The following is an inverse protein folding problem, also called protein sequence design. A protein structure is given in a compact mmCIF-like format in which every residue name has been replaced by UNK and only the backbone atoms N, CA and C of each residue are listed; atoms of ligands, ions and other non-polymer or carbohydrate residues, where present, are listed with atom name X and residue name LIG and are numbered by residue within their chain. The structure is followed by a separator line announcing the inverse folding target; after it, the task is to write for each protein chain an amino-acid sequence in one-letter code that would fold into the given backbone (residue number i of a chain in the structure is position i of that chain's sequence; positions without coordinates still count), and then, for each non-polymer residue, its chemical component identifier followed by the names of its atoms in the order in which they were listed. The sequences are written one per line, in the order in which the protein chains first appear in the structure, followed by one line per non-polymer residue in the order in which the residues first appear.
data_IF_115715200804
#
_entry.id   IF_115715200804
#
_cell.length_a   1.000
_cell.length_b   1.000
_cell.length_c   1.000
_cell.angle_alpha   90.00
_cell.angle_beta   90.00
_cell.angle_gamma   90.00
#
_symmetry.space_group_name_H-M   'P 1'
#
loop_
_entity.id
_entity.type
_entity.pdbx_description
1 polymer ?
#
# COMPACT_ATOMS: atom_id res chain seq x y z
N UNK A 1 0.90 -21.13 8.41
CA UNK A 1 1.43 -19.64 7.80
C UNK A 1 0.57 -19.04 7.08
N UNK A 2 0.47 -18.02 7.40
CA UNK A 2 -0.98 -16.74 6.44
C UNK A 2 -0.72 -17.08 5.50
N UNK A 3 -1.18 -17.23 3.93
CA UNK A 3 -1.18 -16.90 2.68
C UNK A 3 -0.46 -15.81 2.68
N UNK A 4 -1.84 -14.47 2.93
CA UNK A 4 -0.83 -13.41 2.73
C UNK A 4 -0.80 -12.86 4.33
N UNK A 5 0.44 -12.06 3.75
CA UNK A 5 1.07 -11.02 5.51
C UNK A 5 1.15 -9.56 4.83
N UNK A 6 0.63 -9.24 5.48
CA UNK A 6 0.81 -7.63 5.73
C UNK A 6 2.23 -6.64 6.17
N UNK A 7 3.01 -6.26 6.01
CA UNK A 7 4.39 -5.93 6.24
C UNK A 7 4.63 -4.52 6.57
N UNK A 8 4.41 -3.41 7.49
CA UNK A 8 4.33 -2.02 7.48
C UNK A 8 5.87 -1.74 7.74
N UNK A 9 5.90 -0.93 6.89
CA UNK A 9 7.70 -0.02 6.77
C UNK A 9 7.50 1.44 7.70
N UNK A 10 6.18 2.22 7.14
CA UNK A 10 6.15 3.45 7.27
C UNK A 10 6.23 3.46 8.99
N UNK A 11 6.53 4.47 10.01
CA UNK A 11 7.02 5.19 9.54
C UNK A 11 8.47 5.29 9.32
N UNK A 12 9.42 3.99 9.60
CA UNK A 12 10.83 4.17 10.36
C UNK A 12 11.55 3.76 9.14
N UNK A 13 11.13 4.36 7.61
CA UNK A 13 12.24 4.66 6.51
C UNK A 13 11.53 5.67 6.24
N UNK A 14 12.51 7.03 6.69
CA UNK A 14 12.94 8.32 5.75
C UNK A 14 13.55 8.40 4.63
N UNK A 15 12.07 8.93 3.82
CA UNK A 15 11.89 9.54 2.47
C UNK A 15 13.36 9.27 1.62
N UNK A 16 12.88 8.15 0.72
CA UNK A 16 14.37 7.75 -0.34
C UNK A 16 13.88 8.01 -1.42
N UNK A 17 14.64 8.95 -2.19
CA UNK A 17 14.59 9.25 -3.73
C UNK A 17 12.74 9.84 -3.76
N UNK A 18 12.31 11.05 -2.68
CA UNK A 18 11.13 11.11 -3.02
C UNK A 18 10.14 10.33 -2.88
N UNK A 19 9.78 9.22 -1.96
CA UNK A 19 9.27 7.96 -2.06
C UNK A 19 9.51 7.90 -0.48
N UNK A 20 8.42 7.74 -0.36
CA UNK A 20 7.82 6.94 1.44
C UNK A 20 7.49 5.89 1.14
N UNK A 21 7.95 4.24 1.56
CA UNK A 21 7.77 3.00 1.14
C UNK A 21 6.81 2.98 2.62
N UNK A 22 5.58 2.81 2.67
CA UNK A 22 4.46 2.69 3.07
C UNK A 22 4.12 1.21 3.96
N UNK A 23 3.64 0.30 2.94
CA UNK A 23 3.98 -0.74 3.45
C UNK A 23 3.92 -2.25 2.37
N UNK A 24 3.87 -3.04 2.56
CA UNK A 24 4.05 -4.77 1.97
C UNK A 24 3.14 -5.28 1.75
N UNK A 25 1.96 -6.61 1.03
CA UNK A 25 1.00 -6.97 1.24
C UNK A 25 2.17 -8.28 0.40
N UNK A 26 2.35 -9.50 1.22
CA UNK A 26 2.97 -10.47 0.56
C UNK A 26 2.54 -12.04 0.61
N UNK A 27 2.53 -12.60 -0.76
CA UNK A 27 1.66 -14.14 -0.79
C UNK A 27 3.16 -14.56 -0.50
N UNK A 28 3.13 -16.19 0.43
CA UNK A 28 3.83 -16.65 1.12
C UNK A 28 4.20 -18.06 -0.08
N UNK A 29 2.97 -18.08 -1.06
CA UNK A 29 3.31 -19.63 -1.94
C UNK A 29 4.02 -18.78 -3.21
N UNK A 30 3.37 -17.77 -3.63
CA UNK A 30 3.91 -17.24 -5.02
C UNK A 30 5.11 -16.48 -4.89
N UNK A 31 5.72 -15.74 -3.80
CA UNK A 31 6.95 -14.86 -4.04
C UNK A 31 6.55 -13.18 -4.27
N UNK A 32 5.16 -13.44 -4.79
CA UNK A 32 4.68 -11.99 -5.15
C UNK A 32 4.14 -11.16 -4.19
N UNK A 33 4.88 -9.63 -4.57
CA UNK A 33 4.05 -8.74 -3.46
C UNK A 33 3.09 -7.44 -4.59
N UNK A 34 2.37 -6.92 -3.60
CA UNK A 34 2.30 -5.63 -3.75
C UNK A 34 2.71 -4.79 -2.84
N UNK A 35 3.47 -3.73 -3.79
CA UNK A 35 4.50 -2.63 -2.81
C UNK A 35 3.41 -1.84 -2.95
N UNK A 36 3.17 -0.75 -1.64
CA UNK A 36 2.52 0.78 -1.67
C UNK A 36 3.47 1.51 -0.99
N UNK A 37 3.49 2.52 -2.10
CA UNK A 37 4.30 3.44 -1.47
C UNK A 37 3.93 5.08 -1.77
N UNK A 38 4.43 6.10 -1.19
CA UNK A 38 4.05 7.40 -1.77
C UNK A 38 4.91 8.01 -2.13
N UNK A 39 4.87 8.94 -3.63
CA UNK A 39 5.32 9.51 -4.35
C UNK A 39 4.90 11.25 -4.10
N UNK A 40 6.47 11.67 -4.02
CA UNK A 40 5.79 13.39 -3.31
C UNK A 40 6.02 14.06 -4.64
N UNK A 41 4.89 14.81 -4.91
CA UNK A 41 5.06 15.86 -6.04
C UNK A 41 4.55 16.68 -5.89
N UNK A 42 5.28 18.28 -6.18
CA UNK A 42 4.23 19.50 -6.19
C UNK A 42 4.03 19.63 -4.53
N UNK A 43 4.66 19.00 -3.11
CA UNK A 43 4.44 19.01 -1.85
C UNK A 43 2.98 18.12 -1.76
N UNK A 44 2.81 17.40 -2.49
CA UNK A 44 1.65 16.33 -2.79
C UNK A 44 2.01 14.91 -2.72
N UNK A 45 1.07 14.17 -2.02
CA UNK A 45 1.36 12.68 -1.75
C UNK A 45 0.45 11.45 -2.90
N UNK A 46 1.24 11.31 -3.50
CA UNK A 46 0.56 10.41 -4.68
C UNK A 46 0.69 8.41 -4.05
N UNK A 47 -0.14 8.26 -3.28
CA UNK A 47 -0.61 6.32 -3.07
C UNK A 47 -0.54 6.20 -3.87
N UNK A 48 0.58 5.43 -4.20
CA UNK A 48 1.01 4.27 -5.24
C UNK A 48 0.95 2.91 -5.19
N UNK A 49 0.53 1.83 -5.95
CA UNK A 49 1.01 0.47 -5.55
C UNK A 49 1.61 -0.40 -7.01
N UNK A 50 1.85 -1.15 -6.49
CA UNK A 50 2.74 -1.67 -7.54
C UNK A 50 2.64 -3.26 -7.20
N UNK A 51 2.85 -4.00 -8.09
CA UNK A 51 2.47 -5.87 -8.22
C UNK A 51 3.70 -5.63 -8.83
N UNK A 52 4.84 -6.83 -8.05
CA UNK A 52 6.11 -7.27 -8.23
C UNK A 52 5.94 -8.12 -9.46
N UNK A 53 5.31 -8.68 -9.84
CA UNK A 53 4.76 -9.49 -10.85
C UNK A 53 4.54 -8.72 -12.19
N UNK A 54 3.86 -7.81 -12.15
CA UNK A 54 3.07 -6.79 -13.31
C UNK A 54 4.35 -6.14 -13.62
N UNK A 55 4.72 -5.41 -12.37
CA UNK A 55 5.44 -3.96 -12.81
C UNK A 55 5.08 -3.06 -12.77
N UNK A 56 3.62 -3.14 -13.29
CA UNK A 56 2.63 -1.77 -13.37
C UNK A 56 2.47 -0.78 -12.17
N UNK A 57 2.42 0.44 -12.59
CA UNK A 57 1.89 1.34 -11.21
C UNK A 57 0.73 1.87 -11.05
N UNK A 58 -0.24 1.79 -10.09
CA UNK A 58 -1.65 1.84 -9.94
C UNK A 58 -1.36 3.11 -8.79
N UNK A 59 -2.17 4.00 -9.30
CA UNK A 59 -2.39 5.24 -8.25
C UNK A 59 -3.42 4.96 -7.64
N UNK A 60 -3.55 5.02 -6.07
CA UNK A 60 -4.46 4.38 -5.56
C UNK A 60 -5.82 6.20 -4.45
N UNK A 61 -4.48 7.27 -4.70
CA UNK A 61 -4.91 8.49 -4.18
C UNK A 61 -3.98 9.41 -4.07
N UNK A 62 -4.55 10.66 -4.03
CA UNK A 62 -3.75 11.79 -4.06
C UNK A 62 -4.05 12.24 -2.50
N UNK A 63 -2.72 12.52 -1.54
CA UNK A 63 -3.52 13.51 -0.08
C UNK A 63 -2.59 14.78 -0.48
N UNK A 64 -3.38 15.71 0.16
CA UNK A 64 -2.58 17.12 0.42
C UNK A 64 -1.52 17.16 1.57
N UNK A 65 -1.43 16.21 2.77
CA UNK A 65 -1.04 16.57 3.88
C UNK A 65 0.00 14.96 4.29
N UNK A 66 0.96 14.95 5.13
CA UNK A 66 1.45 13.89 5.57
C UNK A 66 0.47 13.43 6.71
N UNK A 67 -0.04 14.02 7.37
CA UNK A 67 -1.03 13.67 8.78
C UNK A 67 -2.46 12.69 7.67
N UNK A 68 -2.73 13.48 5.87
CA UNK A 68 -3.57 12.51 5.88
C UNK A 68 -3.03 10.89 5.26
N UNK A 69 -1.38 10.82 4.96
CA UNK A 69 -1.04 9.80 4.69
C UNK A 69 -0.61 8.54 6.21
N UNK A 70 -0.88 9.36 7.20
CA UNK A 70 -1.30 8.85 8.55
C UNK A 70 -2.30 8.22 8.28
N UNK A 71 -3.88 8.62 8.33
CA UNK A 71 -4.57 8.28 8.85
C UNK A 71 -5.11 6.96 7.64
N UNK A 72 -4.17 7.44 6.35
CA UNK A 72 -4.40 6.11 5.22
C UNK A 72 -3.95 4.94 5.84
N UNK A 73 -2.76 5.00 6.76
CA UNK A 73 -2.05 4.04 7.23
C UNK A 73 -2.97 3.56 8.21
N UNK A 74 -3.28 4.20 9.17
CA UNK A 74 -4.55 3.72 9.85
C UNK A 74 -5.62 3.23 9.25
N UNK A 75 -6.12 3.50 8.63
CA UNK A 75 -7.04 2.40 7.72
C UNK A 75 -7.12 1.46 7.24
N UNK A 76 -5.75 1.39 6.23
CA UNK A 76 -5.22 -0.17 6.02
C UNK A 76 -5.02 -0.67 7.62
N UNK A 77 -4.33 -0.36 8.51
CA UNK A 77 -4.06 -1.20 9.75
C UNK A 77 -5.73 -1.59 10.01
N UNK A 78 -6.86 -0.74 10.31
CA UNK A 78 -7.66 -1.35 10.86
C UNK A 78 -8.22 -2.33 9.67
N UNK A 79 -8.20 -2.31 8.71
CA UNK A 79 -8.79 -3.46 7.80
C UNK A 79 -8.20 -4.48 7.56
N UNK A 80 -6.56 -4.46 8.22
CA UNK A 80 -5.57 -5.49 8.01
C UNK A 80 -6.04 -7.21 8.10
N UNK A 81 -7.05 -7.62 8.87
CA UNK A 81 -7.80 -8.67 8.89
C UNK A 81 -8.62 -8.85 7.68
N UNK A 82 -9.38 -8.03 7.30
CA UNK A 82 -9.78 -8.49 5.88
C UNK A 82 -9.04 -8.35 4.96
N UNK A 83 -8.22 -7.95 4.58
CA UNK A 83 -7.20 -7.96 3.51
C UNK A 83 -6.43 -9.21 3.46
N UNK A 84 -5.84 -9.70 4.84
CA UNK A 84 -5.11 -10.70 4.87
C UNK A 84 -5.92 -11.88 4.95
N UNK A 85 -7.69 -12.13 4.75
CA UNK A 85 -8.83 -12.90 4.49
C UNK A 85 -8.80 -13.27 2.55
N UNK A 86 -8.41 -12.11 1.71
CA UNK A 86 -8.59 -12.21 0.63
C UNK A 86 -7.41 -12.81 0.01
N UNK A 87 -7.67 -13.92 -0.53
CA UNK A 87 -6.53 -15.08 -0.68
C UNK A 87 -6.13 -14.77 -2.35
N UNK A 88 -6.63 -13.83 -2.93
CA UNK A 88 -6.24 -12.76 -4.61
C UNK A 88 -5.82 -11.98 -4.52
N UNK A 89 -4.60 -11.59 -5.21
CA UNK A 89 -4.04 -9.84 -5.72
C UNK A 89 -4.82 -9.18 -6.13
N UNK A 90 -5.69 -9.35 -7.29
CA UNK A 90 -6.26 -8.79 -7.78
C UNK A 90 -7.71 -7.98 -7.31
N UNK A 91 -7.96 -9.06 -6.14
CA UNK A 91 -8.98 -8.66 -5.28
C UNK A 91 -8.02 -7.74 -4.65
N UNK A 92 -7.29 -7.45 -3.93
CA UNK A 92 -6.39 -6.76 -2.95
C UNK A 92 -6.30 -5.51 -3.37
N UNK A 93 -5.77 -5.41 -4.75
CA UNK A 93 -5.68 -4.22 -5.33
C UNK A 93 -7.01 -3.47 -5.48
N UNK A 94 -8.09 -4.23 -5.60
CA UNK A 94 -9.20 -3.44 -5.92
C UNK A 94 -9.64 -3.10 -4.03
N UNK A 95 -10.01 -3.73 -3.68
CA UNK A 95 -10.00 -3.28 -1.81
C UNK A 95 -9.17 -2.09 -1.88
N UNK A 96 -7.22 -1.73 -2.26
CA UNK A 96 -7.18 -0.98 -1.80
C UNK A 96 -7.16 0.40 -2.73
N UNK A 97 -7.97 -0.18 -3.70
CA UNK A 97 -8.60 1.07 -4.40
C UNK A 97 -9.89 2.13 -4.03
N UNK A 98 -10.41 0.88 -3.46
CA UNK A 98 -11.62 1.38 -2.28
C UNK A 98 -11.66 2.14 -1.18
N UNK A 99 -10.51 1.41 -0.37
CA UNK A 99 -9.77 2.69 0.61
C UNK A 99 -9.41 3.88 0.09
N UNK A 100 -8.73 4.05 -0.85
CA UNK A 100 -8.52 5.42 -1.21
C UNK A 100 -9.70 6.51 -1.64
N UNK A 101 -10.85 5.87 -1.83
CA UNK A 101 -12.10 6.78 -2.41
C UNK A 101 -12.48 7.05 -1.97
N UNK A 102 -12.51 7.50 -0.74
CA UNK A 102 -12.95 7.96 0.70
C UNK A 102 -12.54 8.69 2.14
#
# INVERSE_FOLDING_TARGET
MEKISLKYIYPNIIKVLDEINLFRIVDSNLKESIVVYASIVDNQYYINMTNTNFGNIINICKLEKLLDVDKFIEKVIKNSTEIKEINDFSKIEEYLLNIGER
#
